data_IF_534053709283
#
_entry.id   IF_534053709283
#
_cell.length_a   1.000
_cell.length_b   1.000
_cell.length_c   1.000
_cell.angle_alpha   90.00
_cell.angle_beta   90.00
_cell.angle_gamma   90.00
#
_symmetry.space_group_name_H-M   'P 1'
#
loop_
_entity.id
_entity.type
_entity.pdbx_description
1 polymer ?
#
# COMPACT_ATOMS: atom_id res chain seq x y z
N UNK A 1 -27.79 -8.78 7.59
CA UNK A 1 -26.34 -8.52 7.89
C UNK A 1 -25.51 -7.94 7.02
N UNK A 2 -25.74 -8.27 5.43
CA UNK A 2 -24.88 -7.64 4.54
C UNK A 2 -25.26 -6.31 4.25
N UNK A 3 -26.28 -5.47 4.58
CA UNK A 3 -26.59 -3.98 4.49
C UNK A 3 -26.13 -3.39 5.72
N UNK A 4 -25.99 -4.22 6.31
CA UNK A 4 -25.80 -3.60 7.82
C UNK A 4 -24.22 -3.04 8.29
N UNK A 5 -23.86 -4.19 7.01
CA UNK A 5 -21.71 -4.30 7.33
C UNK A 5 -21.79 -3.09 5.55
N UNK A 6 -22.72 -2.36 4.99
CA UNK A 6 -22.52 -1.37 3.99
C UNK A 6 -22.48 -0.37 5.08
N UNK A 7 -23.79 -0.11 5.66
CA UNK A 7 -24.02 1.10 6.38
C UNK A 7 -22.50 1.09 7.29
N UNK A 8 -21.91 0.18 8.03
CA UNK A 8 -21.02 0.57 8.87
C UNK A 8 -19.90 0.64 8.33
N UNK A 9 -19.72 0.21 6.91
CA UNK A 9 -18.29 1.15 6.21
C UNK A 9 -18.58 2.20 5.78
N UNK A 10 -19.49 2.51 4.96
CA UNK A 10 -19.69 3.96 4.92
C UNK A 10 -19.93 4.88 6.07
N UNK A 11 -20.14 4.69 7.14
CA UNK A 11 -20.14 5.57 7.79
C UNK A 11 -18.40 5.37 8.36
N UNK A 12 -18.25 4.60 8.67
CA UNK A 12 -16.43 4.65 8.87
C UNK A 12 -15.83 5.52 7.75
N UNK A 13 -15.85 5.57 6.13
CA UNK A 13 -15.39 6.39 5.33
C UNK A 13 -16.08 7.43 5.15
N UNK A 14 -16.94 7.92 5.64
CA UNK A 14 -17.37 9.19 5.95
C UNK A 14 -16.52 9.93 7.16
N UNK A 15 -16.38 9.41 8.19
CA UNK A 15 -15.64 9.51 9.33
C UNK A 15 -14.01 9.69 8.99
N UNK A 16 -13.39 8.77 7.96
CA UNK A 16 -12.06 8.86 7.53
C UNK A 16 -12.10 10.30 7.22
N UNK A 17 -12.88 10.52 5.93
CA UNK A 17 -13.03 11.47 4.71
C UNK A 17 -12.85 12.82 5.91
N UNK A 18 -14.13 12.85 6.82
CA UNK A 18 -14.03 14.02 7.26
C UNK A 18 -12.95 14.06 8.41
N UNK A 19 -12.01 13.43 8.85
CA UNK A 19 -10.91 13.39 9.73
C UNK A 19 -9.94 14.09 8.94
N UNK A 20 -9.31 13.29 7.49
CA UNK A 20 -8.65 14.18 6.27
C UNK A 20 -8.85 15.20 5.88
N UNK A 21 -10.40 15.83 5.60
CA UNK A 21 -10.41 16.93 4.78
C UNK A 21 -10.31 18.23 6.42
N UNK A 22 -10.41 17.52 7.53
CA UNK A 22 -9.97 18.64 8.84
C UNK A 22 -8.53 18.80 9.19
N UNK A 23 -7.98 17.25 8.89
CA UNK A 23 -6.30 17.80 8.90
C UNK A 23 -5.57 18.00 7.65
N UNK A 24 -5.96 18.03 6.91
CA UNK A 24 -5.36 18.51 5.35
C UNK A 24 -5.70 19.68 4.92
N UNK A 25 -6.91 20.15 5.15
CA UNK A 25 -7.74 21.46 4.60
C UNK A 25 -7.45 22.01 3.46
N UNK A 26 -6.62 22.88 2.89
CA UNK A 26 -5.94 23.58 1.54
C UNK A 26 -5.04 22.19 1.05
N UNK A 27 -4.40 21.66 1.83
CA UNK A 27 -3.70 20.48 0.95
C UNK A 27 -4.49 19.03 0.17
N UNK A 28 -5.09 19.18 0.67
CA UNK A 28 -6.25 18.12 0.36
C UNK A 28 -6.59 17.96 -1.10
N UNK A 29 -6.83 19.20 -1.72
CA UNK A 29 -7.15 19.84 -3.13
C UNK A 29 -5.67 20.08 -3.79
N UNK A 30 -4.82 20.43 -2.81
CA UNK A 30 -3.16 20.79 -4.19
C UNK A 30 -2.13 19.81 -3.63
N UNK A 31 -2.55 18.85 -3.02
CA UNK A 31 -1.67 17.17 -2.73
C UNK A 31 -1.08 16.58 -4.36
N UNK A 32 -0.23 16.30 -4.46
CA UNK A 32 -0.05 15.16 -4.96
C UNK A 32 -1.27 14.30 -5.28
N UNK A 33 -2.09 14.06 -3.84
CA UNK A 33 -3.08 12.67 -4.19
C UNK A 33 -4.36 13.75 -4.09
N UNK A 34 -4.51 14.54 -4.00
CA UNK A 34 -5.65 15.76 -4.52
C UNK A 34 -6.72 14.67 -5.43
N UNK A 35 -6.38 14.38 -6.99
CA UNK A 35 -7.58 13.63 -7.88
C UNK A 35 -7.95 12.29 -7.11
N UNK A 36 -7.20 11.83 -5.96
CA UNK A 36 -7.56 10.32 -5.16
C UNK A 36 -8.19 10.71 -4.03
N UNK A 37 -7.84 11.94 -3.25
CA UNK A 37 -9.13 12.26 -2.30
C UNK A 37 -10.43 12.82 -3.18
N UNK A 38 -10.57 13.52 -4.27
CA UNK A 38 -11.93 13.98 -4.39
C UNK A 38 -12.30 12.85 -5.48
N UNK A 39 -11.78 11.77 -5.73
CA UNK A 39 -12.82 10.55 -6.22
C UNK A 39 -13.06 10.41 -4.32
N UNK A 40 -12.41 9.83 -3.63
CA UNK A 40 -13.34 9.04 -2.61
C UNK A 40 -13.87 9.82 -1.86
N UNK A 41 -13.71 11.16 -2.12
CA UNK A 41 -15.71 12.28 -1.74
C UNK A 41 -16.69 11.82 -2.88
N UNK A 42 -16.32 11.87 -4.03
CA UNK A 42 -17.32 11.42 -4.90
C UNK A 42 -18.01 10.02 -4.75
N UNK A 43 -16.92 9.55 -4.48
CA UNK A 43 -17.26 7.82 -3.66
C UNK A 43 -18.62 7.39 -2.75
N UNK A 44 -18.23 8.41 -1.66
CA UNK A 44 -19.00 8.66 -0.39
C UNK A 44 -20.35 8.95 -0.91
N UNK A 45 -19.68 10.36 -1.47
CA UNK A 45 -21.66 10.77 -2.04
C UNK A 45 -22.46 10.41 -2.61
N UNK A 46 -21.76 9.14 -3.52
CA UNK A 46 -21.97 8.44 -4.41
C UNK A 46 -23.13 7.16 -3.69
N UNK A 47 -22.67 6.50 -2.69
CA UNK A 47 -22.69 5.26 -1.48
C UNK A 47 -24.07 5.88 -0.44
N UNK A 48 -24.03 7.74 -0.57
CA UNK A 48 -25.11 7.62 0.55
C UNK A 48 -26.20 7.94 -0.30
N UNK A 49 -26.23 8.73 -1.70
CA UNK A 49 -27.31 8.62 -2.87
C UNK A 49 -27.66 7.53 -2.46
N UNK A 50 -27.25 6.40 -2.83
CA UNK A 50 -27.47 4.93 -3.54
C UNK A 50 -28.64 4.95 -1.98
N UNK A 51 -28.22 4.81 -1.08
CA UNK A 51 -28.82 4.35 0.40
C UNK A 51 -30.04 5.01 0.71
N UNK A 52 -30.49 6.72 0.40
CA UNK A 52 -31.33 7.14 0.36
C UNK A 52 -32.38 6.78 -1.03
N UNK A 53 -31.53 6.70 -2.20
CA UNK A 53 -32.47 6.15 -3.29
C UNK A 53 -33.11 4.58 -3.12
N UNK A 54 -32.70 3.58 -2.39
CA UNK A 54 -33.59 2.64 -2.09
C UNK A 54 -34.42 2.89 -1.02
N UNK A 55 -34.29 3.69 0.45
CA UNK A 55 -35.21 4.09 0.93
C UNK A 55 -36.34 4.12 0.45
N UNK A 56 -36.23 5.60 -0.52
CA UNK A 56 -37.29 5.92 -1.04
C UNK A 56 -38.32 5.13 -2.13
N UNK A 57 -37.34 4.14 -2.94
CA UNK A 57 -37.70 3.52 -3.79
C UNK A 57 -38.75 2.38 -3.22
N UNK A 58 -38.40 1.88 -1.59
CA UNK A 58 -39.39 0.70 -0.99
C UNK A 58 -40.84 1.41 -0.40
N UNK A 59 -40.76 2.67 -0.24
CA UNK A 59 -41.25 3.33 0.39
C UNK A 59 -43.16 3.46 -0.98
N UNK A 60 -42.36 3.76 -2.35
CA UNK A 60 -43.75 4.40 -3.27
C UNK A 60 -43.23 3.55 -4.29
N UNK A 61 -44.73 3.70 -5.12
CA UNK A 61 -44.85 2.86 -6.60
C UNK A 61 -44.35 4.03 -6.92
N UNK A 62 -42.82 3.42 -7.73
CA UNK A 62 -42.26 4.96 -8.98
C UNK A 62 -41.79 4.34 -10.13
N UNK A 63 -41.89 5.62 -10.33
CA UNK A 63 -42.08 5.47 -11.90
C UNK A 63 -41.15 5.26 -12.95
N UNK A 64 -41.04 4.92 -14.39
CA UNK A 64 -40.35 4.26 -15.15
C UNK A 64 -38.92 5.13 -14.95
N UNK A 65 -39.01 6.76 -14.86
CA UNK A 65 -37.74 7.56 -14.92
C UNK A 65 -37.14 7.00 -13.65
N UNK A 66 -37.19 6.27 -12.13
CA UNK A 66 -36.61 5.92 -11.44
C UNK A 66 -36.06 4.65 -11.57
N UNK A 67 -36.85 3.40 -12.22
CA UNK A 67 -36.19 2.81 -12.53
C UNK A 67 -34.88 2.34 -13.63
N UNK A 68 -34.53 3.04 -14.39
CA UNK A 68 -33.49 3.97 -15.11
C UNK A 68 -32.22 4.47 -14.26
N UNK A 69 -32.92 5.47 -13.29
CA UNK A 69 -31.90 6.01 -12.24
C UNK A 69 -31.07 4.68 -11.23
N UNK A 70 -32.10 3.84 -10.71
CA UNK A 70 -31.71 2.68 -10.36
C UNK A 70 -30.28 1.87 -10.95
N UNK A 71 -30.58 1.75 -12.45
CA UNK A 71 -29.55 0.67 -13.24
C UNK A 71 -28.14 1.87 -13.00
N UNK A 72 -28.36 2.77 -13.43
CA UNK A 72 -26.86 3.94 -13.08
C UNK A 72 -26.76 3.54 -11.71
N UNK A 73 -27.31 4.00 -10.82
CA UNK A 73 -26.68 3.36 -9.34
C UNK A 73 -25.84 2.00 -8.81
N UNK A 74 -26.24 1.13 -9.83
CA UNK A 74 -25.91 -0.17 -9.51
C UNK A 74 -24.23 -0.01 -9.88
N UNK A 75 -24.01 0.80 -11.06
CA UNK A 75 -22.65 0.90 -11.63
C UNK A 75 -22.02 1.25 -10.44
N UNK A 76 -22.49 2.27 -9.64
CA UNK A 76 -21.56 2.88 -8.66
C UNK A 76 -21.36 1.98 -7.19
N UNK A 77 -21.99 0.90 -7.43
CA UNK A 77 -21.61 -0.07 -6.65
C UNK A 77 -20.12 -0.67 -6.92
N UNK A 78 -20.05 -0.99 -8.64
CA UNK A 78 -18.41 -1.35 -9.00
C UNK A 78 -17.49 -0.38 -8.29
N UNK A 79 -17.89 0.96 -8.86
CA UNK A 79 -16.74 1.53 -8.06
C UNK A 79 -16.96 1.30 -6.68
N UNK A 80 -17.17 0.60 -5.37
CA UNK A 80 -16.36 0.02 -4.60
C UNK A 80 -15.56 -0.23 -4.86
N UNK A 81 -16.01 -1.37 -5.59
CA UNK A 81 -13.96 -2.22 -6.20
C UNK A 81 -12.83 -1.98 -6.21
N UNK A 82 -13.64 -0.43 -7.07
CA UNK A 82 -12.16 0.41 -7.36
C UNK A 82 -11.26 0.87 -6.30
N UNK A 83 -12.41 1.32 -4.82
CA UNK A 83 -11.38 1.87 -3.69
C UNK A 83 -10.76 0.73 -3.21
N UNK A 84 -11.34 -0.60 -3.35
CA UNK A 84 -10.43 -1.92 -2.58
C UNK A 84 -9.14 -1.67 -3.56
N UNK A 85 -9.31 -2.15 -4.62
CA UNK A 85 -8.03 -1.97 -5.79
C UNK A 85 -7.12 -0.33 -5.15
N UNK A 86 -7.21 0.57 -5.19
CA UNK A 86 -6.82 1.72 -4.23
C UNK A 86 -5.78 1.34 -3.04
N UNK A 87 -6.35 0.75 -2.15
CA UNK A 87 -6.02 -0.52 -1.17
C UNK A 87 -4.76 -1.38 -1.38
N UNK A 88 -5.47 -2.33 -2.64
CA UNK A 88 -4.24 -2.98 -2.71
C UNK A 88 -3.15 -2.24 -3.99
N UNK A 89 -3.34 -0.46 -4.46
CA UNK A 89 -2.01 -0.30 -5.12
C UNK A 89 -1.41 0.53 -4.05
N UNK A 90 -1.88 0.86 -2.89
CA UNK A 90 -0.72 1.65 -1.68
C UNK A 90 0.11 -0.13 -1.12
N UNK A 91 -0.82 -1.19 -1.11
CA UNK A 91 0.13 -2.28 -0.52
C UNK A 91 0.83 -3.25 -1.48
N UNK A 92 1.07 -2.81 -2.64
CA UNK A 92 2.19 -3.13 -3.84
C UNK A 92 3.06 -2.35 -4.07
N UNK A 93 2.64 -0.49 -3.59
CA UNK A 93 4.26 0.09 -3.39
C UNK A 93 4.93 -0.09 -2.04
N UNK A 94 3.93 -0.15 -1.14
CA UNK A 94 4.79 -0.69 0.28
C UNK A 94 5.33 -1.90 -0.08
N UNK A 95 4.86 -3.14 -0.72
CA UNK A 95 5.59 -4.04 -1.40
C UNK A 95 6.75 -3.98 -1.92
N UNK A 96 6.70 -3.12 -2.70
CA UNK A 96 7.48 -2.53 -3.72
C UNK A 96 8.90 -1.71 -2.90
N UNK A 97 8.76 -1.26 -2.12
CA UNK A 97 9.86 -0.23 -1.09
C UNK A 97 10.52 -1.22 -0.19
N UNK A 98 9.73 -2.66 0.27
CA UNK A 98 10.39 -3.77 0.97
C UNK A 98 11.49 -4.12 -0.10
N UNK A 99 10.73 -4.70 -1.29
CA UNK A 99 11.94 -5.86 -2.30
C UNK A 99 12.90 -4.23 -2.60
N UNK A 100 12.68 -3.34 -2.92
CA UNK A 100 14.35 -2.56 -2.86
C UNK A 100 14.90 -2.54 -1.71
N UNK A 101 14.52 -2.00 -0.71
CA UNK A 101 15.32 -2.55 0.58
C UNK A 101 15.99 -3.42 0.81
N UNK A 102 15.37 -4.92 0.58
CA UNK A 102 16.71 -6.23 0.68
C UNK A 102 17.05 -5.92 -0.74
N UNK A 103 17.07 -5.57 -1.24
CA UNK A 103 17.81 -5.79 -2.59
C UNK A 103 19.01 -4.76 -2.02
N UNK A 104 18.87 -3.70 -1.41
CA UNK A 104 20.37 -2.85 -1.13
C UNK A 104 21.09 -3.40 0.31
N UNK A 105 20.21 -3.81 1.25
CA UNK A 105 21.01 -5.25 2.09
C UNK A 105 21.78 -6.41 1.29
N UNK A 106 21.07 -7.18 0.37
CA UNK A 106 21.65 -7.72 -0.12
C UNK A 106 23.09 -7.14 -0.83
N UNK A 107 22.98 -6.37 -1.08
CA UNK A 107 24.76 -5.42 -1.35
C UNK A 107 25.41 -5.15 -0.61
N UNK A 108 24.64 -4.70 1.06
CA UNK A 108 25.62 -4.64 1.89
C UNK A 108 26.15 -5.82 2.30
N UNK A 109 25.48 -6.68 2.61
CA UNK A 109 25.75 -8.45 3.03
C UNK A 109 26.84 -8.80 1.78
N UNK A 110 27.05 -8.47 0.68
CA UNK A 110 28.38 -8.44 -0.37
C UNK A 110 29.28 -8.21 0.28
N UNK A 111 29.26 -6.76 0.38
CA UNK A 111 30.40 -5.83 0.61
C UNK A 111 30.97 -6.46 1.93
N UNK A 112 30.35 -7.05 2.76
CA UNK A 112 30.62 -7.60 4.12
C UNK A 112 31.38 -8.32 4.04
N UNK A 113 31.41 -8.99 2.88
CA UNK A 113 31.71 -10.58 3.00
C UNK A 113 32.32 -10.61 2.08
N UNK A 114 32.62 -9.54 1.02
CA UNK A 114 33.91 -9.78 0.41
C UNK A 114 35.57 -8.88 1.38
N UNK A 115 35.06 -7.72 2.57
CA UNK A 115 35.89 -7.30 3.51
C UNK A 115 36.13 -8.63 4.32
N UNK A 116 35.43 -9.69 4.46
CA UNK A 116 35.69 -10.86 5.77
C UNK A 116 36.36 -11.31 4.68
N UNK A 117 36.61 -12.11 3.75
CA UNK A 117 37.17 -12.30 2.56
C UNK A 117 38.47 -11.98 2.66
N UNK A 118 38.63 -10.82 2.43
CA UNK A 118 39.65 -10.35 2.44
C UNK A 118 41.00 -10.26 3.98
N UNK A 119 40.24 -9.94 4.99
CA UNK A 119 41.01 -9.93 6.28
C UNK A 119 41.34 -11.92 6.35
N UNK A 120 40.36 -12.47 5.57
CA UNK A 120 41.06 -14.34 6.19
C UNK A 120 41.93 -14.77 5.25
N UNK A 121 42.16 -14.05 3.95
CA UNK A 121 43.39 -14.20 3.09
C UNK A 121 44.47 -13.55 3.64
N UNK A 122 44.22 -12.34 4.30
CA UNK A 122 45.71 -11.88 5.29
C UNK A 122 46.21 -12.77 6.50
N UNK A 123 45.16 -13.25 7.40
CA UNK A 123 45.60 -13.89 8.15
C UNK A 123 46.25 -15.20 7.41
N UNK A 124 45.43 -16.04 6.96
CA UNK A 124 45.87 -16.93 6.11
C UNK A 124 47.74 -17.24 5.92
N UNK A 125 47.43 -15.90 4.94
CA UNK A 125 49.07 -15.65 4.39
C UNK A 125 50.55 -15.35 5.55
N UNK A 126 49.48 -14.58 6.32
CA UNK A 126 50.66 -14.65 8.00
C UNK A 126 50.71 -16.18 8.62
N UNK A 127 50.08 -16.59 8.98
CA UNK A 127 49.98 -18.06 9.19
C UNK A 127 51.03 -19.31 8.47
N UNK A 128 50.66 -19.02 7.17
CA UNK A 128 51.21 -20.02 6.00
C UNK A 128 52.40 -19.62 5.84
N UNK A 129 53.42 -18.00 5.80
CA UNK A 129 54.58 -17.57 6.43
C UNK A 129 55.18 -18.34 7.66
N UNK A 130 54.71 -17.89 8.77
CA UNK A 130 54.85 -18.34 9.75
C UNK A 130 55.48 -20.04 10.24
N UNK A 131 54.46 -21.26 9.42
CA UNK A 131 54.83 -22.41 9.25
C UNK A 131 55.93 -22.62 8.14
N UNK A 132 56.17 -21.82 7.56
CA UNK A 132 57.31 -22.18 6.02
C UNK A 132 58.22 -21.99 6.80
N UNK A 133 58.62 -20.01 7.66
CA UNK A 133 60.09 -20.16 8.25
C UNK A 133 60.01 -21.50 9.50
N UNK A 134 58.91 -21.35 10.09
CA UNK A 134 59.07 -22.93 11.18
C UNK A 134 59.96 -24.28 10.76
N UNK A 135 59.76 -24.50 9.19
CA UNK A 135 60.03 -26.02 8.99
C UNK A 135 60.85 -25.83 7.88
N UNK A 136 61.47 -24.22 7.76
CA UNK A 136 62.96 -24.23 7.13
C UNK A 136 63.85 -24.86 8.06
N UNK A 137 64.52 -26.24 7.40
CA UNK A 137 65.80 -26.83 7.77
C UNK A 137 67.50 -25.73 7.82
N UNK A 138 67.45 -25.89 9.44
CA UNK A 138 68.49 -24.61 9.59
C UNK A 138 69.89 -24.92 8.75
N UNK A 139 70.56 -25.29 7.64
CA UNK A 139 71.72 -25.50 6.86
C UNK A 139 72.80 -25.42 7.94
N UNK A 140 73.31 -26.43 8.04
CA UNK A 140 74.63 -25.72 8.95
C UNK A 140 75.48 -25.05 8.41
#
# INVERSE_FOLDING_TARGET
AWEHAEIGFCGFFIIELSLRLAAEKRRFLTSEEAPWNLFDTFLVLLSVMDMILMEVTTSSTLNFTFARTLRIFRFARILRIVRVMRFFYSFRLMVYSVIYSIVSLLWVFVMLLFVIYFFAIFFLHGVAEHFKDATRPVNP
#
